data_IF_303790276314
#
_entry.id   IF_303790276314
#
_cell.length_a   1.000
_cell.length_b   1.000
_cell.length_c   1.000
_cell.angle_alpha   90.00
_cell.angle_beta   90.00
_cell.angle_gamma   90.00
#
_symmetry.space_group_name_H-M   'P 1'
#
loop_
_entity.id
_entity.type
_entity.pdbx_description
1 polymer ?
#
# COMPACT_ATOMS: atom_id res chain seq x y z
N UNK A 1 14.46 15.25 5.84
CA UNK A 1 12.78 14.27 6.62
C UNK A 1 12.38 14.42 5.17
N UNK A 2 11.28 13.61 5.11
CA UNK A 2 10.63 13.46 3.70
C UNK A 2 9.15 13.29 4.07
N UNK A 3 8.35 14.13 3.44
CA UNK A 3 6.96 15.09 3.30
C UNK A 3 6.15 14.44 2.22
N UNK A 4 5.28 13.52 2.60
CA UNK A 4 4.17 12.96 2.36
C UNK A 4 2.93 13.59 1.95
N UNK A 5 2.29 14.10 0.91
CA UNK A 5 0.79 14.67 1.18
C UNK A 5 -0.37 13.25 0.93
N UNK A 6 -1.27 13.05 1.73
CA UNK A 6 -2.34 12.14 1.77
C UNK A 6 -3.79 12.63 0.59
N UNK A 7 -3.73 12.08 -0.33
CA UNK A 7 -5.04 12.54 -1.20
C UNK A 7 -5.77 11.57 -1.80
N UNK A 8 -7.09 12.00 -1.05
CA UNK A 8 -8.11 10.83 -1.12
C UNK A 8 -9.76 11.91 -0.64
N UNK A 9 -10.77 11.09 -1.46
CA UNK A 9 -11.97 11.55 -1.06
C UNK A 9 -12.42 13.10 -1.29
N UNK A 10 -11.67 13.30 -2.19
CA UNK A 10 -11.55 14.61 -2.64
C UNK A 10 -12.57 14.69 -4.36
N UNK A 11 -12.92 15.55 -4.98
CA UNK A 11 -13.50 15.04 -6.05
C UNK A 11 -12.51 14.55 -7.15
N UNK A 12 -12.42 13.98 -8.55
CA UNK A 12 -11.87 13.74 -8.97
C UNK A 12 -11.06 14.17 -10.36
N UNK A 13 -11.41 15.76 -10.27
CA UNK A 13 -10.80 16.95 -11.08
C UNK A 13 -9.75 17.27 -9.96
N UNK A 14 -9.55 16.96 -9.05
CA UNK A 14 -8.55 17.66 -7.88
C UNK A 14 -7.27 17.02 -7.92
N UNK A 15 -7.33 15.42 -8.44
CA UNK A 15 -5.62 14.89 -7.74
C UNK A 15 -4.73 15.38 -9.12
N UNK A 16 -4.89 16.15 -10.07
CA UNK A 16 -3.64 16.77 -10.86
C UNK A 16 -3.39 18.06 -10.34
N UNK A 17 -3.87 18.81 -10.27
CA UNK A 17 -4.12 20.01 -10.16
C UNK A 17 -3.23 19.78 -8.18
N UNK A 18 -3.88 19.24 -7.74
CA UNK A 18 -2.70 18.80 -6.27
C UNK A 18 -1.87 18.41 -5.98
N UNK A 19 -1.10 17.15 -7.14
CA UNK A 19 -0.30 16.39 -7.48
C UNK A 19 0.62 17.68 -7.95
N UNK A 20 0.45 18.44 -8.74
CA UNK A 20 1.14 19.75 -9.26
C UNK A 20 1.76 20.64 -8.67
N UNK A 21 0.39 21.35 -7.85
CA UNK A 21 0.88 22.06 -6.16
C UNK A 21 2.08 21.57 -5.34
N UNK A 22 1.92 20.05 -5.07
CA UNK A 22 2.69 19.51 -3.89
C UNK A 22 4.04 19.35 -4.75
N UNK A 23 4.13 18.58 -5.81
CA UNK A 23 5.48 18.99 -6.46
C UNK A 23 6.24 20.30 -6.32
N UNK A 24 5.33 21.41 -6.77
CA UNK A 24 5.55 22.81 -6.56
C UNK A 24 5.98 23.57 -5.38
N UNK A 25 5.62 22.88 -3.90
CA UNK A 25 6.00 23.28 -2.90
C UNK A 25 6.96 22.32 -2.31
N UNK A 26 7.62 21.00 -3.47
CA UNK A 26 8.77 20.22 -2.74
C UNK A 26 8.33 19.28 -1.62
N UNK A 27 7.21 18.98 -1.61
CA UNK A 27 6.57 17.11 -1.18
C UNK A 27 7.62 16.50 -2.15
N UNK A 28 7.38 15.44 -1.31
CA UNK A 28 8.00 14.05 -1.71
C UNK A 28 7.66 13.13 -2.47
N UNK A 29 6.30 13.17 -1.89
CA UNK A 29 5.56 11.49 -2.03
C UNK A 29 3.85 12.34 -2.20
N UNK A 30 3.52 11.74 -2.67
CA UNK A 30 1.83 11.70 -3.01
C UNK A 30 1.41 9.79 -2.28
N UNK A 31 0.26 10.05 -1.37
CA UNK A 31 -0.16 8.52 -0.94
C UNK A 31 -1.61 8.57 -1.29
N UNK A 32 -2.00 7.30 -1.94
CA UNK A 32 -3.30 7.45 -2.47
C UNK A 32 -4.44 6.17 -1.48
N UNK A 33 -5.35 6.83 -1.04
CA UNK A 33 -6.50 5.58 -0.28
C UNK A 33 -6.89 4.47 -1.76
N UNK A 34 -6.82 3.35 -0.87
CA UNK A 34 -8.02 2.54 -1.55
C UNK A 34 -9.31 1.75 -0.94
N UNK A 35 -9.75 1.94 -1.51
CA UNK A 35 -11.20 1.78 -1.53
C UNK A 35 -12.29 0.59 -2.36
N UNK A 36 -12.87 -0.50 -2.21
CA UNK A 36 -12.83 -1.39 -2.96
C UNK A 36 -14.60 -1.06 -3.19
N UNK A 37 -14.89 -1.16 -2.13
CA UNK A 37 -16.52 -1.09 -2.04
C UNK A 37 -16.98 -0.15 -0.58
N UNK A 38 -18.47 -0.10 -0.46
CA UNK A 38 -19.10 0.75 0.74
C UNK A 38 -20.13 -0.42 0.85
N UNK A 39 -20.15 -1.22 2.32
CA UNK A 39 -21.05 -1.83 2.68
C UNK A 39 -22.04 -1.47 3.54
N UNK A 40 -22.91 -1.84 3.18
CA UNK A 40 -24.41 -0.98 4.33
C UNK A 40 -24.34 -1.17 5.73
N UNK A 41 -23.37 -2.57 6.11
CA UNK A 41 -23.57 -3.26 7.26
C UNK A 41 -21.98 -3.75 7.35
N UNK A 42 -21.23 -3.67 8.03
CA UNK A 42 -20.07 -4.18 8.05
C UNK A 42 -20.20 -5.04 9.79
N UNK A 43 -19.23 -6.24 9.60
CA UNK A 43 -19.25 -6.77 11.20
C UNK A 43 -18.06 -6.49 12.08
N UNK A 44 -17.65 -5.88 11.80
CA UNK A 44 -16.15 -5.23 12.58
C UNK A 44 -16.31 -3.54 12.01
N UNK A 45 -16.01 -2.88 13.24
CA UNK A 45 -16.34 -1.14 13.51
C UNK A 45 -15.17 -0.40 12.66
N UNK A 46 -15.16 0.37 12.55
CA UNK A 46 -13.78 1.23 11.43
C UNK A 46 -12.39 1.62 12.38
N UNK A 47 -11.40 0.65 12.18
CA UNK A 47 -10.21 0.70 13.15
C UNK A 47 -9.64 2.26 13.48
N UNK A 48 -9.81 2.78 12.61
CA UNK A 48 -9.45 4.63 12.60
C UNK A 48 -9.91 5.51 12.77
N UNK A 49 -11.41 5.38 13.53
CA UNK A 49 -12.32 6.61 14.18
C UNK A 49 -12.49 6.28 15.40
N UNK A 50 -12.63 7.21 16.77
CA UNK A 50 -12.93 7.09 18.02
C UNK A 50 -14.36 6.02 18.50
N UNK A 51 -14.94 6.06 17.30
CA UNK A 51 -16.66 5.41 17.65
C UNK A 51 -16.74 4.69 16.75
N UNK A 52 -15.79 4.08 15.61
CA UNK A 52 -15.54 2.85 15.43
C UNK A 52 -16.60 2.97 13.79
N UNK A 53 -17.42 4.33 13.37
CA UNK A 53 -17.71 4.82 12.52
C UNK A 53 -17.29 5.73 11.09
N UNK A 54 -17.01 4.90 9.73
CA UNK A 54 -17.11 5.57 8.67
C UNK A 54 -17.21 7.05 8.81
N UNK A 55 -16.12 8.19 8.75
CA UNK A 55 -16.37 9.41 8.44
C UNK A 55 -16.87 9.76 6.87
N UNK A 56 -16.89 8.93 5.85
CA UNK A 56 -16.91 8.79 4.61
C UNK A 56 -18.62 8.47 4.25
N UNK A 57 -19.34 9.13 3.19
CA UNK A 57 -20.48 8.66 2.62
C UNK A 57 -20.25 7.57 1.34
N UNK A 58 -21.72 7.02 1.38
CA UNK A 58 -21.37 5.91 0.54
C UNK A 58 -20.94 6.18 -0.86
N UNK A 59 -21.44 7.21 -1.38
CA UNK A 59 -21.13 8.37 -2.79
C UNK A 59 -19.78 8.59 -2.88
N UNK A 60 -19.13 8.71 -1.48
CA UNK A 60 -17.92 9.65 -1.70
C UNK A 60 -16.74 8.61 -2.70
N UNK A 61 -15.92 9.09 -3.45
CA UNK A 61 -15.16 8.87 -4.76
C UNK A 61 -13.82 8.19 -3.68
N UNK A 62 -13.61 6.94 -4.36
CA UNK A 62 -12.49 6.16 -4.16
C UNK A 62 -12.09 5.26 -5.62
N UNK A 63 -11.47 6.41 -6.05
CA UNK A 63 -10.72 6.09 -7.42
C UNK A 63 -9.92 4.45 -7.08
N UNK A 64 -9.56 4.23 -8.06
CA UNK A 64 -8.66 2.94 -8.43
C UNK A 64 -7.07 3.69 -7.80
N UNK A 65 -6.57 3.36 -7.02
CA UNK A 65 -5.00 3.91 -6.70
C UNK A 65 -4.34 4.18 -8.01
N UNK A 66 -3.99 2.88 -8.59
CA UNK A 66 -3.44 2.61 -10.41
C UNK A 66 -3.91 3.81 -11.09
N UNK A 67 -5.04 3.70 -11.23
CA UNK A 67 -5.28 4.82 -12.82
C UNK A 67 -4.96 6.56 -11.67
N UNK A 68 -5.04 6.81 -10.60
CA UNK A 68 -5.05 8.17 -10.06
C UNK A 68 -3.37 8.47 -10.16
N UNK A 69 -3.03 7.05 -9.77
CA UNK A 69 -1.14 7.36 -9.55
C UNK A 69 -0.82 7.76 -11.00
N UNK A 70 -1.07 6.83 -12.08
CA UNK A 70 -0.61 6.95 -13.42
C UNK A 70 -1.04 8.24 -13.82
N UNK A 71 -2.22 8.80 -13.67
CA UNK A 71 -2.72 10.02 -13.81
C UNK A 71 -1.99 11.08 -13.61
N UNK A 72 -1.74 11.59 -11.91
CA UNK A 72 -0.83 12.40 -11.71
C UNK A 72 0.29 12.30 -11.96
N UNK A 73 1.79 11.30 -12.08
CA UNK A 73 3.02 10.63 -12.36
C UNK A 73 3.06 11.71 -13.83
N UNK A 74 1.95 11.44 -15.09
CA UNK A 74 2.03 11.39 -16.13
C UNK A 74 1.70 13.34 -16.03
N UNK A 75 1.85 13.73 -14.90
CA UNK A 75 1.46 15.34 -14.97
C UNK A 75 2.37 16.13 -14.11
N UNK A 76 3.55 15.23 -13.83
CA UNK A 76 4.52 16.12 -12.76
C UNK A 76 5.85 14.91 -13.50
N UNK A 77 6.77 15.50 -12.61
CA UNK A 77 8.45 15.06 -13.15
C UNK A 77 8.94 14.41 -12.29
N UNK A 78 8.86 14.58 -10.83
CA UNK A 78 9.78 14.37 -9.49
C UNK A 78 8.95 13.94 -8.58
N UNK A 79 7.96 14.05 -7.92
CA UNK A 79 7.19 13.55 -6.89
C UNK A 79 6.92 12.09 -7.29
N UNK A 80 7.15 11.52 -5.85
CA UNK A 80 7.02 10.04 -5.91
C UNK A 80 5.03 9.53 -5.62
N UNK A 81 4.76 7.98 -5.68
CA UNK A 81 3.16 7.97 -5.39
C UNK A 81 3.43 6.88 -4.89
N UNK A 82 2.98 5.96 -3.70
CA UNK A 82 2.39 4.96 -3.21
C UNK A 82 0.94 5.19 -3.12
N UNK A 83 0.23 3.49 -3.20
CA UNK A 83 -0.89 3.26 -2.64
C UNK A 83 -0.80 3.38 -1.11
N UNK A 84 -1.71 3.61 -0.24
CA UNK A 84 -1.77 3.91 1.49
C UNK A 84 -3.24 3.62 1.83
N UNK A 85 -3.37 2.11 2.15
CA UNK A 85 -2.95 1.44 1.62
C UNK A 85 -3.50 0.25 0.15
N UNK A 86 -2.68 -0.58 -0.61
CA UNK A 86 -3.57 -1.57 -1.45
C UNK A 86 -4.39 -2.63 -0.57
N UNK A 87 -5.45 -2.94 -0.36
CA UNK A 87 -5.90 -4.07 0.18
C UNK A 87 -5.19 -5.46 -0.87
N UNK A 88 -3.75 -5.49 -0.93
CA UNK A 88 -3.45 -6.46 -1.58
C UNK A 88 -4.24 -8.15 -1.37
N UNK A 89 -4.13 -8.68 -0.52
CA UNK A 89 -4.91 -9.77 -0.16
C UNK A 89 -6.08 -10.50 -0.59
N UNK A 90 -6.74 -9.66 -1.31
CA UNK A 90 -8.49 -9.63 -1.93
C UNK A 90 -8.25 -10.07 -3.32
N UNK A 91 -6.72 -9.05 -4.05
CA UNK A 91 -6.48 -9.05 -5.75
C UNK A 91 -5.66 -10.12 -6.15
N UNK A 92 -5.40 -10.26 -7.10
CA UNK A 92 -4.56 -11.59 -8.02
C UNK A 92 -3.19 -10.98 -8.19
N UNK A 93 -1.78 -11.86 -7.53
CA UNK A 93 -0.90 -11.08 -7.54
C UNK A 93 -0.18 -10.54 -8.46
N UNK A 94 -0.84 -11.33 -9.73
CA UNK A 94 -0.21 -11.71 -11.29
C UNK A 94 -0.58 -10.50 -11.82
N UNK A 95 -1.56 -9.76 -11.82
CA UNK A 95 -2.44 -8.65 -12.64
C UNK A 95 -2.11 -7.54 -11.37
N UNK A 96 -2.04 -7.29 -9.92
CA UNK A 96 -1.25 -6.32 -9.25
C UNK A 96 -0.07 -6.02 -9.93
N UNK A 97 0.89 -7.04 -10.21
CA UNK A 97 2.19 -7.09 -10.38
C UNK A 97 2.50 -6.43 -12.22
N UNK A 98 1.21 -6.93 -13.25
CA UNK A 98 0.83 -6.17 -14.49
C UNK A 98 0.58 -5.03 -14.08
N UNK A 99 -0.61 -4.49 -13.32
CA UNK A 99 -0.79 -2.90 -12.92
C UNK A 99 0.46 -2.40 -12.46
N UNK A 100 1.21 -2.62 -11.34
CA UNK A 100 1.93 -1.80 -10.82
C UNK A 100 3.54 -1.51 -12.08
N UNK A 101 3.73 -2.52 -12.78
CA UNK A 101 4.68 -2.71 -13.60
C UNK A 101 4.86 -1.74 -14.51
N UNK A 102 3.14 -1.61 -14.81
CA UNK A 102 2.88 -0.71 -16.26
C UNK A 102 3.13 0.61 -15.35
N UNK A 103 2.58 1.33 -14.28
CA UNK A 103 2.27 2.14 -13.13
C UNK A 103 3.92 3.06 -13.58
N UNK A 104 4.39 2.17 -12.60
CA UNK A 104 6.24 2.06 -12.27
C UNK A 104 7.03 2.94 -13.78
N UNK A 105 6.66 1.60 -14.98
CA UNK A 105 7.41 2.43 -15.86
C UNK A 105 6.85 3.75 -16.65
N UNK A 106 5.58 3.81 -16.71
CA UNK A 106 4.73 5.15 -16.82
C UNK A 106 5.09 6.27 -15.78
N UNK A 107 5.34 6.03 -14.91
CA UNK A 107 5.37 7.34 -13.85
C UNK A 107 7.01 7.65 -13.70
N UNK A 108 7.68 7.37 -14.57
CA UNK A 108 9.49 7.26 -14.57
C UNK A 108 9.82 6.04 -13.16
N UNK A 109 9.71 5.43 -12.75
CA UNK A 109 10.33 4.46 -12.03
C UNK A 109 9.82 5.40 -10.44
N UNK A 110 8.75 6.21 -10.28
CA UNK A 110 8.70 7.15 -8.78
C UNK A 110 7.59 6.37 -8.07
N UNK A 111 7.15 5.28 -8.47
CA UNK A 111 6.03 4.39 -7.54
C UNK A 111 6.73 3.60 -6.56
N UNK A 112 6.24 3.23 -5.95
CA UNK A 112 6.05 2.17 -4.55
C UNK A 112 4.79 1.50 -4.55
N UNK A 113 4.99 0.20 -3.75
CA UNK A 113 3.70 -0.76 -3.44
C UNK A 113 3.53 -0.52 -1.95
N UNK A 114 2.39 0.14 -1.58
CA UNK A 114 1.88 0.48 -0.26
C UNK A 114 1.07 -0.55 0.12
N UNK A 115 1.10 -1.50 0.68
CA UNK A 115 0.07 -2.64 0.94
C UNK A 115 -0.55 -2.72 2.80
N UNK A 116 -1.65 -3.21 2.53
CA UNK A 116 -2.11 -3.14 3.81
C UNK A 116 -3.43 -4.63 3.66
N UNK A 117 -3.69 -4.85 4.96
CA UNK A 117 -5.01 -6.29 5.04
C UNK A 117 -6.16 -5.11 5.04
N UNK A 118 -7.10 -5.30 4.55
CA UNK A 118 -8.26 -4.41 4.54
C UNK A 118 -8.74 -4.88 6.20
N UNK A 119 -9.89 -3.73 6.83
CA UNK A 119 -10.42 -3.81 7.84
C UNK A 119 -11.86 -4.90 8.22
N UNK A 120 -12.02 -5.24 6.75
CA UNK A 120 -13.24 -5.94 6.63
C UNK A 120 -13.02 -7.16 6.52
N UNK A 121 -13.69 -8.14 6.60
CA UNK A 121 -14.08 -9.08 5.89
C UNK A 121 -14.83 -9.47 5.14
N UNK A 122 -15.61 -8.65 5.00
CA UNK A 122 -16.84 -8.50 3.90
C UNK A 122 -15.57 -8.48 2.49
N UNK A 123 -14.90 -7.74 2.51
CA UNK A 123 -14.46 -7.23 1.51
C UNK A 123 -13.24 -8.97 0.55
N UNK A 124 -13.03 -10.03 1.95
CA UNK A 124 -12.77 -10.98 1.53
C UNK A 124 -14.06 -11.99 0.93
N UNK A 125 -14.72 -12.25 1.98
CA UNK A 125 -16.23 -12.53 1.15
C UNK A 125 -16.87 -12.13 0.25
N UNK A 126 -17.31 -11.37 0.03
CA UNK A 126 -17.21 -10.78 -1.86
C UNK A 126 -16.39 -11.65 -2.45
N UNK A 127 -15.05 -11.04 -2.40
CA UNK A 127 -14.43 -11.66 -3.49
C UNK A 127 -13.91 -13.04 -3.24
N UNK A 128 -14.35 -13.80 -2.59
CA UNK A 128 -14.19 -15.63 -2.42
C UNK A 128 -12.47 -15.68 -1.78
N UNK A 129 -12.08 -14.87 -0.84
CA UNK A 129 -11.03 -15.16 -0.54
C UNK A 129 -11.17 -15.59 0.91
N UNK A 130 -10.16 -16.16 1.65
CA UNK A 130 -10.05 -16.41 2.88
C UNK A 130 -9.36 -14.99 3.78
N UNK A 131 -10.54 -14.93 4.80
CA UNK A 131 -10.14 -13.65 5.72
C UNK A 131 -9.03 -13.93 6.74
N UNK A 132 -8.69 -15.20 7.19
CA UNK A 132 -8.07 -15.77 7.96
C UNK A 132 -6.68 -15.93 7.44
N UNK A 133 -6.38 -16.54 6.40
CA UNK A 133 -5.20 -16.49 5.53
C UNK A 133 -4.45 -15.45 4.91
N UNK A 134 -5.32 -14.09 5.48
CA UNK A 134 -4.61 -12.85 4.58
C UNK A 134 -3.37 -12.34 4.92
N UNK A 135 -3.23 -12.71 5.75
CA UNK A 135 -1.32 -12.28 6.34
C UNK A 135 -0.72 -13.48 5.68
N UNK A 136 -0.79 -14.34 5.16
CA UNK A 136 0.74 -15.14 4.95
C UNK A 136 0.50 -15.13 3.94
N UNK A 137 -0.49 -15.37 3.24
CA UNK A 137 -1.22 -14.92 1.62
C UNK A 137 -0.41 -13.72 1.20
N UNK A 138 -0.60 -12.28 1.54
CA UNK A 138 -0.03 -11.23 1.36
C UNK A 138 1.52 -11.54 1.27
N UNK A 139 2.14 -11.74 2.19
CA UNK A 139 3.36 -12.30 2.11
C UNK A 139 3.91 -12.78 0.77
N UNK A 140 3.31 -14.04 0.52
CA UNK A 140 3.54 -14.96 -1.11
C UNK A 140 3.39 -13.98 -1.85
N UNK A 141 1.84 -13.03 -1.76
CA UNK A 141 1.96 -12.05 -3.02
C UNK A 141 3.22 -11.00 -3.55
N UNK A 142 3.34 -10.93 -2.13
CA UNK A 142 4.75 -9.87 -2.46
C UNK A 142 5.98 -10.40 -2.61
N UNK A 143 6.46 -11.49 -2.59
CA UNK A 143 7.09 -12.56 -3.30
C UNK A 143 6.85 -12.64 -4.87
N UNK A 144 6.22 -13.15 -4.90
CA UNK A 144 5.79 -13.21 -6.49
C UNK A 144 5.50 -11.97 -7.38
N UNK A 145 5.08 -10.86 -7.16
CA UNK A 145 5.38 -9.87 -7.22
C UNK A 145 7.22 -8.89 -7.44
N UNK A 146 7.38 -9.21 -6.34
CA UNK A 146 9.23 -9.28 -6.66
C UNK A 146 9.97 -9.98 -7.69
N UNK A 147 9.82 -10.89 -7.53
CA UNK A 147 10.24 -12.23 -9.04
C UNK A 147 9.91 -11.59 -9.90
N UNK A 148 8.24 -11.18 -10.39
CA UNK A 148 7.76 -10.62 -11.78
C UNK A 148 8.49 -9.80 -12.03
N UNK A 149 8.49 -8.58 -11.16
CA UNK A 149 9.32 -7.29 -11.45
C UNK A 149 10.81 -7.48 -11.76
N UNK A 150 11.60 -8.45 -11.28
CA UNK A 150 12.53 -8.56 -11.98
C UNK A 150 12.77 -8.99 -13.40
N UNK A 151 11.76 -9.35 -14.45
CA UNK A 151 11.86 -9.55 -15.56
C UNK A 151 12.23 -10.99 -15.80
N UNK A 152 12.19 -11.12 -17.08
CA UNK A 152 12.64 -12.66 -17.80
C UNK A 152 11.60 -13.59 -17.52
N UNK A 153 11.96 -14.88 -17.29
CA UNK A 153 10.67 -16.19 -17.41
C UNK A 153 10.67 -16.38 -15.47
N UNK A 154 9.69 -16.43 -15.00
CA UNK A 154 9.32 -16.71 -13.60
C UNK A 154 8.28 -17.64 -14.14
N UNK A 155 8.49 -18.71 -12.27
CA UNK A 155 7.67 -19.57 -12.07
C UNK A 155 7.51 -19.65 -10.30
N UNK A 156 6.32 -20.22 -9.83
CA UNK A 156 6.31 -20.01 -8.56
C UNK A 156 5.34 -21.20 -8.43
N UNK A 157 5.87 -21.55 -7.09
CA UNK A 157 5.34 -23.28 -6.44
C UNK A 157 4.96 -22.45 -4.68
N UNK A 158 4.32 -22.10 -4.93
CA UNK A 158 3.90 -21.97 -3.05
C UNK A 158 2.82 -22.23 -2.64
N UNK A 159 2.08 -21.81 -1.27
CA UNK A 159 1.07 -22.13 -0.48
C UNK A 159 -0.35 -22.27 -0.91
N UNK A 160 -0.21 -20.78 -1.38
CA UNK A 160 -1.59 -20.22 -1.99
C UNK A 160 -1.42 -20.00 -3.36
N UNK A 161 -0.48 -19.92 -4.32
CA UNK A 161 -0.51 -19.63 -5.33
C UNK A 161 0.64 -20.88 -6.29
N UNK A 162 0.71 -21.45 -7.23
CA UNK A 162 0.63 -22.19 -8.41
C UNK A 162 0.73 -22.06 -9.57
N UNK A 163 1.85 -21.43 -10.42
CA UNK A 163 2.09 -21.47 -12.16
C UNK A 163 3.20 -21.51 -12.17
N UNK A 164 3.03 -21.72 -14.16
CA UNK A 164 4.12 -21.82 -14.74
C UNK A 164 4.90 -21.22 -15.16
N UNK A 165 6.00 -21.32 -15.71
CA UNK A 165 6.63 -19.98 -16.02
C UNK A 165 6.27 -19.19 -17.58
N UNK A 166 6.16 -17.61 -16.64
CA UNK A 166 5.26 -16.50 -17.41
C UNK A 166 6.55 -15.46 -17.28
N UNK A 167 6.47 -14.41 -18.08
CA UNK A 167 6.87 -13.20 -17.87
C UNK A 167 5.89 -12.23 -17.78
N UNK A 168 6.28 -11.67 -17.62
CA UNK A 168 5.33 -9.84 -17.55
C UNK A 168 6.06 -9.02 -18.66
N UNK A 169 6.09 -8.00 -19.05
CA UNK A 169 6.82 -6.74 -19.38
C UNK A 169 5.67 -5.50 -19.57
N UNK A 170 6.28 -4.49 -20.04
CA UNK A 170 7.36 -4.01 -19.23
C UNK A 170 7.94 -4.16 -17.70
N UNK A 171 8.97 -3.80 -17.60
CA UNK A 171 9.51 -3.92 -15.99
C UNK A 171 10.20 -2.93 -15.99
N UNK A 172 9.80 -2.60 -14.37
CA UNK A 172 10.87 -0.85 -14.15
C UNK A 172 12.46 -1.70 -13.96
N UNK A 173 13.40 -0.96 -14.35
CA UNK A 173 15.01 -0.80 -14.02
C UNK A 173 15.24 -1.01 -13.14
N UNK A 174 14.29 -0.15 -11.89
CA UNK A 174 14.78 -0.20 -10.44
C UNK A 174 13.71 -0.81 -9.67
N UNK A 175 14.44 -1.59 -8.60
CA UNK A 175 13.91 -2.34 -7.73
C UNK A 175 12.44 -1.34 -7.05
N UNK A 176 11.10 -2.12 -6.75
CA UNK A 176 10.02 -0.94 -6.38
C UNK A 176 10.01 -1.24 -4.84
N UNK A 177 10.01 -0.57 -4.45
CA UNK A 177 9.87 -0.16 -2.77
C UNK A 177 8.62 -0.91 -2.72
N UNK A 178 8.65 -1.63 -1.29
CA UNK A 178 7.29 -2.50 -0.72
C UNK A 178 7.50 -1.19 0.56
N UNK A 179 6.19 -1.15 0.87
CA UNK A 179 5.70 -0.57 2.10
C UNK A 179 4.50 -1.42 2.93
N UNK A 180 4.94 -1.94 3.75
CA UNK A 180 3.82 -2.59 4.50
C UNK A 180 2.73 -1.57 5.46
N UNK A 181 1.47 -1.41 5.43
CA UNK A 181 0.83 -0.47 6.78
C UNK A 181 -0.14 -1.42 7.62
N UNK A 182 -0.50 -1.31 8.84
CA UNK A 182 -0.89 -1.70 10.11
C UNK A 182 -0.34 -1.14 11.45
N UNK A 183 -1.46 -1.60 12.50
CA UNK A 183 -1.03 -1.49 13.76
C UNK A 183 -0.63 -2.37 14.49
N UNK A 184 -1.14 -3.79 14.44
CA UNK A 184 -0.87 -5.21 14.82
C UNK A 184 0.29 -5.51 14.58
N UNK A 185 0.90 -6.43 15.88
CA UNK A 185 1.92 -7.04 15.86
C UNK A 185 2.60 -7.90 15.02
N UNK A 186 1.29 -8.66 14.34
CA UNK A 186 1.78 -9.54 12.83
C UNK A 186 2.40 -9.33 12.19
N UNK A 187 1.52 -7.86 11.50
CA UNK A 187 1.99 -6.60 10.40
C UNK A 187 3.21 -5.93 10.49
N UNK A 188 3.40 -5.76 11.75
CA UNK A 188 4.85 -4.61 12.41
C UNK A 188 6.03 -5.53 12.19
N UNK A 189 6.01 -6.99 12.41
CA UNK A 189 7.01 -8.22 12.62
C UNK A 189 7.12 -8.36 10.66
N UNK A 190 5.90 -8.53 10.40
CA UNK A 190 5.94 -8.95 8.56
C UNK A 190 6.71 -7.69 8.17
N UNK A 191 5.93 -6.33 8.20
CA UNK A 191 6.90 -5.05 7.61
C UNK A 191 8.43 -5.38 7.99
N UNK A 192 8.79 -5.45 9.16
CA UNK A 192 10.26 -5.78 9.34
C UNK A 192 11.47 -7.04 8.47
N UNK A 193 10.65 -8.19 8.31
CA UNK A 193 10.65 -9.06 7.28
C UNK A 193 10.87 -9.44 5.98
N UNK A 194 9.86 -8.27 5.74
CA UNK A 194 10.22 -8.66 4.41
C UNK A 194 9.58 -7.09 3.31
N UNK A 195 9.46 -5.87 4.07
CA UNK A 195 9.33 -4.95 3.51
C UNK A 195 10.68 -4.42 3.40
N UNK A 196 10.70 -2.97 2.47
CA UNK A 196 11.52 -1.63 2.54
C UNK A 196 11.43 -0.53 2.88
N UNK A 197 9.78 -0.66 3.70
CA UNK A 197 9.39 0.12 5.22
C UNK A 197 8.01 -0.07 5.83
N UNK A 198 7.90 0.87 6.31
CA UNK A 198 6.39 0.86 7.05
C UNK A 198 5.71 2.01 6.98
N UNK A 199 3.86 1.86 6.38
CA UNK A 199 3.65 2.90 7.08
C UNK A 199 2.30 2.81 7.97
N UNK A 200 2.23 3.95 8.95
CA UNK A 200 1.69 4.29 9.95
C UNK A 200 1.18 5.65 9.84
N UNK A 201 -0.50 5.45 10.49
CA UNK A 201 -1.02 6.30 10.80
C UNK A 201 -1.50 7.14 12.09
N UNK A 202 -1.39 7.98 12.61
CA UNK A 202 -1.86 8.76 13.32
C UNK A 202 -3.54 9.14 13.39
N UNK A 203 -4.05 8.65 14.17
CA UNK A 203 -5.44 8.37 14.64
C UNK A 203 -6.10 8.32 16.05
N UNK A 204 -7.32 8.71 16.47
CA UNK A 204 -7.53 8.60 18.12
C UNK A 204 -7.81 7.65 18.62
N UNK A 205 -7.14 6.01 18.23
CA UNK A 205 -6.74 4.66 18.76
C UNK A 205 -5.18 4.93 18.28
N UNK A 206 -4.21 5.69 17.83
CA UNK A 206 -3.03 5.61 17.89
C UNK A 206 -2.56 6.66 17.78
N UNK A 207 -2.17 7.30 19.03
CA UNK A 207 -1.32 8.25 18.84
C UNK A 207 0.57 8.31 18.42
N UNK A 208 1.15 9.43 18.35
CA UNK A 208 2.45 9.42 17.96
C UNK A 208 3.37 8.86 18.31
N UNK A 209 3.07 8.62 20.01
CA UNK A 209 3.95 7.78 20.84
C UNK A 209 3.89 6.52 20.54
N UNK A 210 2.67 5.70 20.50
CA UNK A 210 2.35 4.54 19.88
C UNK A 210 3.12 4.26 18.74
N UNK A 211 2.90 5.09 17.84
CA UNK A 211 3.85 5.26 16.51
C UNK A 211 5.39 4.89 16.59
N UNK A 212 5.96 6.07 17.59
CA UNK A 212 7.31 5.86 17.80
C UNK A 212 7.97 4.40 18.49
N UNK A 213 6.47 4.03 19.10
CA UNK A 213 7.01 2.21 19.94
C UNK A 213 6.66 1.15 19.03
N UNK A 214 5.90 1.30 17.53
CA UNK A 214 5.88 0.41 16.81
C UNK A 214 7.12 1.02 16.07
N UNK A 215 7.81 1.80 15.68
CA UNK A 215 9.34 2.02 15.04
C UNK A 215 10.15 1.35 15.99
N UNK A 216 10.23 1.49 17.21
CA UNK A 216 11.36 0.54 18.12
C UNK A 216 10.95 -0.75 17.96
N UNK A 217 9.70 -1.44 17.81
CA UNK A 217 9.74 -2.85 17.57
C UNK A 217 10.30 -3.29 16.42
N UNK A 218 9.63 -2.33 15.45
CA UNK A 218 9.82 -2.61 13.99
C UNK A 218 11.48 -3.27 13.57
N UNK A 219 12.36 -1.94 14.80
CA UNK A 219 14.24 -2.00 14.49
C UNK A 219 14.32 -3.30 15.08
N UNK A 220 13.89 -3.72 16.22
CA UNK A 220 13.72 -4.81 17.11
C UNK A 220 13.35 -6.29 16.37
N UNK A 221 12.50 -6.17 15.56
CA UNK A 221 12.41 -7.48 14.88
C UNK A 221 13.34 -7.07 13.54
N UNK A 222 13.70 -6.33 12.89
CA UNK A 222 14.76 -6.06 12.05
C UNK A 222 16.08 -6.69 12.37
N UNK A 223 16.56 -6.44 13.48
CA UNK A 223 17.91 -6.93 14.01
C UNK A 223 17.60 -8.57 14.47
N UNK A 224 16.66 -8.90 14.60
CA UNK A 224 16.69 -10.44 14.61
C UNK A 224 16.25 -11.34 13.51
N UNK A 225 16.01 -10.35 12.53
CA UNK A 225 15.78 -11.08 10.88
C UNK A 225 17.13 -10.80 10.25
N UNK A 226 18.14 -9.88 10.77
CA UNK A 226 18.95 -9.61 10.30
C UNK A 226 19.18 -8.92 8.89
N UNK A 227 17.79 -7.88 9.23
CA UNK A 227 17.96 -7.23 8.29
C UNK A 227 18.81 -5.83 8.14
N UNK A 228 19.61 -5.64 7.41
CA UNK A 228 20.72 -4.47 7.71
C UNK A 228 20.31 -2.95 6.36
N UNK A 229 19.62 -3.34 5.67
CA UNK A 229 19.63 -2.81 4.58
C UNK A 229 18.45 -0.67 4.96
N UNK A 230 18.36 -0.21 4.24
CA UNK A 230 17.54 0.98 4.51
C UNK A 230 16.22 0.70 4.59
N UNK A 231 15.43 1.23 5.18
CA UNK A 231 13.65 1.09 5.60
C UNK A 231 13.31 2.58 5.82
N UNK A 232 12.48 2.87 5.11
CA UNK A 232 11.51 4.17 4.85
C UNK A 232 10.15 3.73 6.12
N UNK A 233 10.44 5.15 6.50
CA UNK A 233 8.88 5.07 7.54
C UNK A 233 8.36 6.41 7.21
N UNK A 234 6.93 5.98 6.87
CA UNK A 234 6.18 6.80 6.40
C UNK A 234 5.09 6.99 6.90
N UNK A 235 4.61 8.52 7.68
CA UNK A 235 3.59 8.73 8.34
C UNK A 235 2.39 9.75 8.10
N UNK A 236 1.40 9.17 8.26
CA UNK A 236 0.23 10.90 8.16
C UNK A 236 -0.54 10.94 9.34
N UNK A 237 0.54 11.96 10.05
CA UNK A 237 -0.31 12.63 10.88
C UNK A 237 -1.96 13.26 11.19
N UNK A 238 -2.37 12.69 12.46
CA UNK A 238 -3.91 13.25 12.48
C UNK A 238 -4.28 14.29 12.49
N UNK A 239 -4.60 15.16 11.26
CA UNK A 239 -4.92 16.57 11.17
C UNK A 239 -6.41 16.68 11.57
N UNK A 240 -6.64 17.24 12.79
CA UNK A 240 -7.87 17.96 13.38
C UNK A 240 -8.75 18.95 12.39
#
# INVERSE_FOLDING_TARGET
MQFTLSVGLCPADWYVPLARAAEAAGWDSIAVPDGLFYYEKTSAPYPYSADGTRFWAADTPFLDPWVVIATMAGATERIRFYPSVLKLAVRDPLLVAKELSSCAVLAGERVGLGVGLSPWPEDFEVLREDWAQRGPRSAEMIEIIRGLLQGGMYEYHGRFYDFPRLQIAPVPRKPVPVYIGGLVEPVLKRAARIADGYIGWENPRCSLDDLAQMIRRIEGYRRDYERTGAFEYKFTPYSV
#
